data_IF_254111012805
#
_entry.id   IF_254111012805
#
_cell.length_a   1.000
_cell.length_b   1.000
_cell.length_c   1.000
_cell.angle_alpha   90.00
_cell.angle_beta   90.00
_cell.angle_gamma   90.00
#
_symmetry.space_group_name_H-M   'P 1'
#
loop_
_entity.id
_entity.type
_entity.pdbx_description
1 polymer ?
#
# COMPACT_ATOMS: atom_id res chain seq x y z
N UNK A 1 45.36 -36.14 25.69
CA UNK A 1 44.06 -36.59 25.48
C UNK A 1 42.72 -35.86 26.38
N UNK A 2 41.87 -35.68 25.37
CA UNK A 2 40.62 -34.53 25.57
C UNK A 2 40.45 -33.77 26.47
N UNK A 3 39.64 -32.57 26.68
CA UNK A 3 40.24 -31.76 27.90
C UNK A 3 38.45 -32.10 28.53
N UNK A 4 38.73 -31.91 29.99
CA UNK A 4 37.31 -31.50 30.60
C UNK A 4 36.59 -30.90 30.66
N UNK A 5 35.04 -30.56 30.50
CA UNK A 5 33.84 -29.60 30.13
C UNK A 5 33.32 -30.05 31.72
N UNK A 6 33.63 -29.51 32.52
CA UNK A 6 32.28 -28.81 33.57
C UNK A 6 31.46 -27.98 33.32
N UNK A 7 30.21 -28.50 33.08
CA UNK A 7 29.31 -27.67 32.88
C UNK A 7 28.38 -27.28 34.42
N UNK A 8 28.50 -25.99 35.03
CA UNK A 8 27.55 -26.38 35.90
C UNK A 8 26.53 -25.46 35.37
N UNK A 9 25.61 -25.91 35.96
CA UNK A 9 24.00 -25.63 35.52
C UNK A 9 23.96 -24.77 36.77
N UNK A 10 23.48 -23.76 36.61
CA UNK A 10 23.03 -22.77 37.75
C UNK A 10 21.36 -22.94 37.22
N UNK A 11 20.74 -23.68 38.28
CA UNK A 11 19.69 -23.01 38.10
C UNK A 11 18.90 -21.89 39.06
N UNK A 12 18.29 -20.96 38.73
CA UNK A 12 18.00 -20.10 39.54
C UNK A 12 16.55 -20.19 39.71
N UNK A 13 16.48 -19.93 40.85
CA UNK A 13 14.85 -20.32 41.99
C UNK A 13 14.03 -19.13 41.40
N UNK A 14 12.98 -20.05 41.27
CA UNK A 14 11.70 -19.25 41.25
C UNK A 14 10.87 -18.46 42.38
N UNK A 15 11.63 -17.03 42.63
CA UNK A 15 10.86 -16.10 43.27
C UNK A 15 11.66 -15.06 42.99
N UNK A 16 11.36 -13.81 41.61
CA UNK A 16 11.00 -12.88 41.73
C UNK A 16 10.20 -11.96 40.56
N UNK A 17 9.23 -12.51 40.29
CA UNK A 17 7.54 -12.33 39.50
C UNK A 17 6.71 -11.82 40.48
N UNK A 18 6.78 -11.20 40.89
CA UNK A 18 5.84 -10.62 41.90
C UNK A 18 6.38 -9.13 41.69
N UNK A 19 5.92 -8.35 41.42
CA UNK A 19 5.77 -6.82 41.19
C UNK A 19 6.06 -6.17 40.25
N UNK A 20 5.44 -6.44 38.78
CA UNK A 20 5.62 -5.74 37.76
C UNK A 20 4.06 -5.06 37.38
N UNK A 21 3.70 -3.96 37.92
CA UNK A 21 2.23 -3.63 37.11
C UNK A 21 2.47 -3.18 35.70
N UNK A 22 1.00 -3.28 35.23
CA UNK A 22 1.14 -3.21 33.44
C UNK A 22 0.81 -2.25 33.17
N UNK A 23 1.91 -1.58 33.25
CA UNK A 23 1.93 0.52 33.30
C UNK A 23 3.29 0.77 32.85
N UNK A 24 4.32 0.13 32.49
CA UNK A 24 5.74 0.06 32.01
C UNK A 24 5.89 0.55 30.67
N UNK A 25 4.74 1.55 30.25
CA UNK A 25 5.57 2.59 28.72
C UNK A 25 6.58 2.77 28.49
N UNK A 26 7.61 2.37 27.51
CA UNK A 26 8.28 2.46 27.46
C UNK A 26 8.42 3.40 26.62
N UNK A 27 8.42 4.92 27.92
CA UNK A 27 8.46 6.07 27.14
C UNK A 27 9.74 6.75 27.29
N UNK A 28 10.52 6.70 25.97
CA UNK A 28 11.61 7.66 26.09
C UNK A 28 11.49 8.87 26.53
N UNK A 29 11.83 9.31 27.61
CA UNK A 29 11.94 10.66 27.78
C UNK A 29 11.65 11.82 27.15
N UNK A 30 11.19 12.26 26.39
CA UNK A 30 10.52 13.50 25.55
C UNK A 30 11.23 14.78 26.31
N UNK A 31 10.97 14.95 27.62
CA UNK A 31 10.84 16.01 28.49
C UNK A 31 12.39 16.71 28.75
N UNK A 32 12.98 16.24 29.09
CA UNK A 32 14.54 17.22 29.46
C UNK A 32 16.00 16.31 29.30
N UNK A 33 15.86 17.20 27.56
CA UNK A 33 17.13 17.28 27.03
C UNK A 33 17.02 18.50 26.29
N UNK A 34 18.28 19.65 27.05
CA UNK A 34 18.62 20.57 26.28
C UNK A 34 18.22 21.07 24.67
N UNK A 35 18.07 21.86 24.10
CA UNK A 35 18.04 22.16 22.62
C UNK A 35 19.46 21.87 21.84
N UNK A 36 20.44 21.95 22.53
CA UNK A 36 21.96 21.42 22.06
C UNK A 36 22.34 20.44 21.77
N UNK A 37 21.45 19.07 22.52
CA UNK A 37 21.94 17.86 22.03
C UNK A 37 21.01 17.62 20.87
N UNK A 38 19.88 17.75 20.55
CA UNK A 38 19.73 17.86 19.36
C UNK A 38 20.00 17.85 17.85
N UNK A 39 21.33 18.94 18.03
CA UNK A 39 21.97 20.02 17.22
C UNK A 39 22.42 19.16 16.92
N UNK A 40 23.51 18.45 18.13
CA UNK A 40 24.26 17.15 17.80
C UNK A 40 24.19 16.18 17.34
N UNK A 41 22.57 15.82 17.20
CA UNK A 41 22.42 14.49 16.99
C UNK A 41 21.92 14.45 15.19
N UNK A 42 22.21 15.52 14.45
CA UNK A 42 21.48 15.27 12.84
C UNK A 42 22.79 14.76 12.52
N UNK A 43 23.28 13.71 13.04
CA UNK A 43 24.21 12.31 12.23
C UNK A 43 23.55 11.45 11.56
N UNK A 44 23.38 11.44 10.39
CA UNK A 44 22.48 10.12 9.20
C UNK A 44 22.34 9.04 10.42
N UNK A 45 20.95 8.67 10.05
CA UNK A 45 20.39 7.92 10.88
C UNK A 45 19.07 8.11 11.48
N UNK A 46 18.97 8.98 12.62
CA UNK A 46 17.53 9.53 13.28
C UNK A 46 16.46 9.12 12.06
N UNK A 47 16.41 9.43 10.89
CA UNK A 47 15.22 9.25 10.03
C UNK A 47 14.74 7.91 9.68
N UNK A 48 16.14 6.63 9.55
CA UNK A 48 15.71 5.40 9.72
C UNK A 48 15.07 4.84 11.42
N UNK A 49 15.57 5.40 12.33
CA UNK A 49 14.87 4.91 13.68
C UNK A 49 13.66 5.50 13.28
N UNK A 50 13.48 6.66 12.76
CA UNK A 50 11.21 6.96 12.83
C UNK A 50 10.51 6.34 12.14
N UNK A 51 11.50 5.50 10.86
CA UNK A 51 10.54 4.26 10.08
C UNK A 51 10.52 3.71 10.56
N UNK A 52 11.14 2.53 10.97
CA UNK A 52 11.45 1.36 11.92
C UNK A 52 10.50 1.68 13.31
N UNK A 53 10.48 2.58 13.81
CA UNK A 53 8.91 2.70 15.10
C UNK A 53 7.96 3.01 14.21
N UNK A 54 7.36 3.64 13.34
CA UNK A 54 6.61 3.35 12.75
C UNK A 54 6.09 2.03 11.85
N UNK A 55 6.99 1.50 11.32
CA UNK A 55 6.59 0.00 10.84
C UNK A 55 6.79 -0.98 12.48
N UNK A 56 7.30 -1.08 13.25
CA UNK A 56 6.87 -1.80 14.68
C UNK A 56 5.55 -0.81 15.05
N UNK A 57 5.41 0.05 14.99
CA UNK A 57 3.85 0.60 15.72
C UNK A 57 2.46 -0.09 14.70
N UNK A 58 3.07 -0.22 13.47
CA UNK A 58 1.79 -0.42 12.35
C UNK A 58 1.59 -1.80 12.67
N UNK A 59 2.61 -3.08 12.96
CA UNK A 59 2.18 -3.96 13.01
C UNK A 59 1.53 -4.17 14.65
N UNK A 60 0.99 -2.98 15.59
CA UNK A 60 0.55 -3.57 16.37
C UNK A 60 -0.61 -2.53 16.39
N UNK A 61 -1.30 -2.31 14.85
CA UNK A 61 -2.81 -1.44 14.50
C UNK A 61 -2.59 -0.28 15.69
N UNK A 62 -1.35 0.11 15.55
CA UNK A 62 -1.08 1.77 16.07
C UNK A 62 -1.01 2.46 14.42
N UNK A 63 -2.01 2.75 13.77
CA UNK A 63 -1.87 3.77 13.00
C UNK A 63 -1.81 5.13 13.08
N UNK A 64 -2.26 5.79 14.00
CA UNK A 64 -2.20 7.06 14.48
C UNK A 64 -0.45 7.23 14.86
N UNK A 65 0.01 6.60 15.65
CA UNK A 65 1.10 6.23 16.31
C UNK A 65 2.19 6.26 15.39
N UNK A 66 2.14 5.27 14.31
CA UNK A 66 2.84 4.87 13.03
C UNK A 66 2.77 6.33 12.05
N UNK A 67 1.95 6.57 11.74
CA UNK A 67 1.95 7.91 10.47
C UNK A 67 2.86 9.50 11.34
N UNK A 68 2.62 9.25 12.72
CA UNK A 68 2.79 10.21 13.44
C UNK A 68 4.84 9.84 12.76
N UNK A 69 5.17 8.92 13.19
CA UNK A 69 6.29 8.26 13.29
C UNK A 69 7.41 8.81 11.40
N UNK A 70 6.49 8.09 10.20
CA UNK A 70 6.28 8.22 9.93
C UNK A 70 6.42 9.84 9.18
N UNK A 71 5.65 10.77 9.42
CA UNK A 71 5.93 12.27 9.41
C UNK A 71 6.82 13.05 10.35
N UNK A 72 7.17 12.25 11.08
CA UNK A 72 9.03 12.89 11.79
C UNK A 72 9.68 12.73 10.75
N UNK A 73 9.90 11.27 10.21
CA UNK A 73 11.20 10.38 9.53
C UNK A 73 10.69 11.28 8.00
N UNK A 74 9.46 11.19 7.25
CA UNK A 74 10.00 12.72 6.37
C UNK A 74 10.11 14.04 6.17
N UNK A 75 9.86 15.08 7.77
CA UNK A 75 10.25 16.07 7.92
C UNK A 75 11.42 16.60 8.15
N UNK A 76 12.50 15.05 8.63
CA UNK A 76 13.62 15.25 9.02
C UNK A 76 14.19 14.62 7.65
N UNK A 77 13.95 14.12 6.57
CA UNK A 77 14.58 13.85 5.37
C UNK A 77 14.43 14.96 4.43
N UNK A 78 13.21 16.20 4.46
CA UNK A 78 12.96 17.11 3.82
C UNK A 78 13.92 17.97 4.47
N UNK A 79 14.72 17.89 5.88
CA UNK A 79 15.54 19.03 6.18
C UNK A 79 16.84 18.48 5.44
N UNK A 80 17.27 17.38 5.62
CA UNK A 80 18.25 16.73 5.12
C UNK A 80 18.50 17.21 3.44
N UNK A 81 17.70 16.60 2.51
CA UNK A 81 17.68 17.44 1.55
C UNK A 81 17.78 18.81 1.04
N UNK A 82 17.29 19.51 2.16
CA UNK A 82 17.62 21.01 2.11
C UNK A 82 18.75 21.64 2.28
N UNK A 83 19.34 20.98 3.33
CA UNK A 83 20.94 21.06 3.92
C UNK A 83 21.76 21.31 2.99
N UNK A 84 21.08 19.72 1.80
CA UNK A 84 22.49 19.16 0.86
C UNK A 84 22.35 19.54 -0.14
N UNK A 85 21.22 20.73 -0.34
CA UNK A 85 21.52 21.02 -2.35
C UNK A 85 20.97 20.08 -2.96
N UNK A 86 20.10 19.04 -1.84
CA UNK A 86 20.09 17.45 -3.29
C UNK A 86 18.92 18.44 -4.24
N UNK A 87 17.87 19.36 -3.69
CA UNK A 87 16.94 19.88 -4.83
C UNK A 87 18.26 21.45 -4.79
N UNK A 88 18.27 21.20 -6.03
CA UNK A 88 18.84 22.88 -6.58
C UNK A 88 18.03 23.94 -6.03
N UNK A 89 18.10 24.49 -5.28
CA UNK A 89 17.73 25.43 -4.26
C UNK A 89 17.09 26.93 -5.16
N UNK A 90 17.38 26.84 -6.54
CA UNK A 90 16.60 27.67 -7.56
C UNK A 90 15.24 27.13 -7.88
N UNK A 91 14.06 27.90 -7.70
CA UNK A 91 13.03 27.90 -7.80
C UNK A 91 12.61 27.86 -9.17
N UNK A 92 14.04 28.39 -9.94
CA UNK A 92 14.08 29.12 -11.25
C UNK A 92 14.61 28.74 -12.52
N UNK A 93 16.02 27.44 -11.62
CA UNK A 93 17.26 26.75 -12.36
C UNK A 93 16.11 25.32 -13.29
N UNK A 94 16.23 24.99 -14.03
CA UNK A 94 15.77 23.87 -14.52
C UNK A 94 15.99 23.10 -14.01
N UNK A 95 15.07 21.98 -14.07
CA UNK A 95 15.15 20.76 -12.75
C UNK A 95 16.53 20.32 -12.61
N UNK A 96 16.95 20.22 -11.42
CA UNK A 96 18.04 19.58 -11.15
C UNK A 96 18.10 18.50 -10.66
N UNK A 97 18.02 17.11 -11.76
CA UNK A 97 17.99 15.96 -11.90
C UNK A 97 19.84 15.16 -11.99
N UNK A 98 20.38 16.03 -10.94
CA UNK A 98 21.32 15.17 -10.50
C UNK A 98 21.41 13.80 -10.09
N UNK A 99 22.25 12.58 -10.11
CA UNK A 99 22.08 11.48 -9.45
C UNK A 99 22.51 11.60 -8.22
N UNK A 100 22.31 10.77 -7.33
CA UNK A 100 22.93 10.75 -5.63
C UNK A 100 24.35 10.79 -5.91
N UNK A 101 25.38 11.75 -5.63
CA UNK A 101 26.83 11.71 -5.94
C UNK A 101 27.32 11.08 -4.70
N UNK A 102 26.65 10.32 -3.31
CA UNK A 102 27.37 9.99 -2.32
C UNK A 102 26.92 8.48 -2.26
N UNK A 103 27.08 7.36 -1.62
CA UNK A 103 26.26 6.59 -0.99
C UNK A 103 25.34 7.07 -0.06
N UNK A 104 25.66 7.76 0.81
CA UNK A 104 25.16 8.50 1.85
C UNK A 104 23.45 9.23 1.34
N UNK A 105 23.54 9.75 0.19
CA UNK A 105 22.66 10.56 -0.66
C UNK A 105 21.89 9.49 -1.45
N UNK A 106 22.35 8.24 -2.25
CA UNK A 106 21.48 7.62 -2.56
C UNK A 106 20.51 6.45 -1.53
N UNK A 107 21.08 6.46 -0.22
CA UNK A 107 20.36 5.90 0.82
C UNK A 107 19.42 6.62 1.60
N UNK A 108 19.72 8.29 1.55
CA UNK A 108 18.64 9.20 1.77
C UNK A 108 16.98 9.36 0.93
N UNK A 109 17.75 8.98 -0.50
CA UNK A 109 16.33 8.95 -1.35
C UNK A 109 15.85 7.64 -1.33
N UNK A 110 16.41 6.66 -1.02
CA UNK A 110 15.33 5.71 -0.64
C UNK A 110 14.90 5.60 0.43
N UNK A 111 15.18 6.50 1.72
CA UNK A 111 14.59 6.06 2.43
C UNK A 111 13.42 7.21 2.90
N UNK A 112 13.65 8.16 1.36
CA UNK A 112 12.66 9.16 1.42
C UNK A 112 11.60 8.59 0.43
N UNK A 113 12.06 8.50 -0.23
CA UNK A 113 10.51 7.05 -1.64
C UNK A 113 9.85 6.02 -0.24
N UNK A 114 10.96 5.45 0.53
CA UNK A 114 10.22 4.58 1.29
C UNK A 114 9.38 4.87 2.19
N UNK A 115 9.55 6.19 2.78
CA UNK A 115 8.51 7.24 3.99
C UNK A 115 7.74 7.55 3.14
N UNK A 116 7.51 7.88 1.78
CA UNK A 116 6.44 8.77 0.81
C UNK A 116 5.15 7.10 0.62
N UNK A 117 5.51 6.54 0.62
CA UNK A 117 5.24 4.70 0.32
C UNK A 117 4.05 4.86 1.23
N UNK A 118 5.10 4.53 2.99
CA UNK A 118 4.97 4.49 3.91
C UNK A 118 3.27 5.47 4.36
N UNK A 119 3.70 6.42 3.96
CA UNK A 119 2.34 7.62 3.86
C UNK A 119 1.33 7.89 3.49
N UNK A 120 1.56 6.88 2.38
CA UNK A 120 0.55 6.76 0.94
C UNK A 120 -0.13 5.40 1.69
N UNK A 121 0.03 4.64 1.98
CA UNK A 121 -0.16 3.55 2.03
C UNK A 121 -1.47 3.34 3.32
N UNK A 122 -2.05 4.40 3.71
CA UNK A 122 -3.04 4.44 4.63
C UNK A 122 -4.43 4.75 4.26
N UNK A 123 -5.61 4.51 4.98
CA UNK A 123 -6.77 4.32 4.61
C UNK A 123 -7.64 5.70 4.52
N UNK A 124 -8.28 6.03 4.02
CA UNK A 124 -8.29 7.95 3.12
C UNK A 124 -9.19 8.28 4.31
N UNK A 125 -9.86 7.56 5.25
CA UNK A 125 -10.22 8.00 6.62
C UNK A 125 -10.08 8.78 7.35
N UNK A 126 -8.77 9.31 7.82
CA UNK A 126 -7.73 9.63 8.60
C UNK A 126 -6.71 10.94 8.56
N UNK A 127 -7.73 12.21 8.89
CA UNK A 127 -7.13 13.51 8.45
C UNK A 127 -5.96 12.95 9.36
N UNK A 128 -4.55 12.94 9.45
CA UNK A 128 -2.76 13.00 9.21
C UNK A 128 -2.59 13.68 8.51
N UNK A 129 -1.21 14.33 10.07
CA UNK A 129 -0.39 15.30 9.70
C UNK A 129 0.55 14.59 8.70
N UNK A 130 0.72 15.42 7.58
CA UNK A 130 1.67 14.91 6.39
C UNK A 130 3.20 16.01 6.39
N UNK A 131 4.10 15.10 5.84
CA UNK A 131 5.44 15.42 6.18
C UNK A 131 5.20 16.62 4.94
N UNK A 132 4.73 16.96 4.46
CA UNK A 132 4.86 17.30 2.63
C UNK A 132 5.92 16.63 2.03
N UNK A 133 6.26 15.27 1.88
CA UNK A 133 7.59 14.95 1.19
C UNK A 133 6.85 14.76 -0.23
N UNK A 134 5.12 14.27 -0.54
CA UNK A 134 4.43 14.31 -1.68
C UNK A 134 4.59 15.88 -2.61
N UNK A 135 4.99 16.80 -1.81
CA UNK A 135 5.33 18.10 -2.73
C UNK A 135 6.92 17.91 -3.71
N UNK A 136 7.89 16.81 -2.61
CA UNK A 136 9.22 16.79 -3.57
C UNK A 136 9.12 15.41 -4.25
N UNK A 137 7.89 14.91 -4.62
CA UNK A 137 8.05 13.58 -5.17
C UNK A 137 8.11 13.59 -6.62
N UNK A 138 8.24 15.27 -7.66
CA UNK A 138 8.26 15.79 -8.59
C UNK A 138 9.27 15.48 -9.41
N UNK A 139 10.03 16.13 -7.69
CA UNK A 139 11.93 16.59 -8.20
C UNK A 139 13.04 15.84 -7.89
N UNK A 140 11.86 14.65 -7.20
CA UNK A 140 12.77 13.45 -6.57
C UNK A 140 13.33 12.40 -7.85
N UNK A 141 14.55 12.13 -7.65
CA UNK A 141 15.10 11.14 -8.99
C UNK A 141 14.29 9.96 -8.63
N UNK A 142 14.79 8.45 -9.31
CA UNK A 142 14.35 7.73 -8.96
C UNK A 142 15.45 6.79 -8.66
N UNK A 143 15.51 6.33 -7.74
CA UNK A 143 16.53 4.81 -6.80
C UNK A 143 17.24 4.65 -7.89
N UNK A 144 18.53 4.72 -8.17
CA UNK A 144 19.86 3.90 -8.66
C UNK A 144 20.53 3.22 -8.46
N UNK A 145 21.32 2.37 -9.06
CA UNK A 145 22.63 1.66 -8.06
C UNK A 145 23.49 2.52 -8.09
N UNK A 146 23.99 2.66 -7.23
CA UNK A 146 25.42 3.31 -6.52
C UNK A 146 26.49 2.62 -7.32
N UNK A 147 27.60 2.91 -7.76
CA UNK A 147 28.36 2.31 -8.11
C UNK A 147 29.90 2.78 -7.73
N UNK A 148 29.77 3.79 -6.92
CA UNK A 148 31.36 4.63 -6.42
C UNK A 148 31.99 3.80 -5.53
N UNK A 149 33.10 4.52 -5.14
CA UNK A 149 33.92 3.82 -3.99
C UNK A 149 33.92 4.68 -3.20
N UNK A 150 33.41 4.86 -1.83
CA UNK A 150 33.45 5.96 -1.10
C UNK A 150 34.71 5.29 -0.14
N UNK A 151 35.72 5.75 0.19
CA UNK A 151 37.01 5.40 1.23
C UNK A 151 36.45 6.46 2.49
N UNK A 152 35.21 5.53 3.39
CA UNK A 152 35.10 5.98 4.34
C UNK A 152 36.11 6.16 5.26
N UNK A 153 37.38 7.33 5.71
CA UNK A 153 38.04 7.60 6.75
C UNK A 153 37.50 7.94 8.33
N UNK A 154 36.72 7.25 8.47
CA UNK A 154 36.44 7.23 9.97
C UNK A 154 36.50 6.08 10.54
N UNK A 155 36.88 5.91 11.87
CA UNK A 155 36.53 4.75 12.56
C UNK A 155 36.32 3.14 12.21
N UNK A 156 36.98 2.23 12.07
CA UNK A 156 37.43 0.86 12.96
C UNK A 156 35.72 0.16 12.14
N UNK A 157 36.13 -0.38 10.94
CA UNK A 157 36.04 -1.82 10.82
C UNK A 157 34.06 -2.19 10.31
N UNK A 158 33.69 -1.43 9.81
CA UNK A 158 32.80 -1.77 8.19
C UNK A 158 32.99 -1.12 7.03
N UNK A 159 33.51 -1.67 6.13
CA UNK A 159 33.49 -1.72 4.56
C UNK A 159 31.90 -1.33 3.91
N UNK A 160 31.44 -0.62 3.91
CA UNK A 160 29.92 -0.67 3.37
C UNK A 160 30.38 -0.46 1.12
N UNK A 161 31.24 -2.02 1.24
CA UNK A 161 31.56 -2.32 0.03
C UNK A 161 30.36 -2.37 -1.26
N UNK A 162 29.44 -2.56 -0.61
CA UNK A 162 28.16 -2.80 -1.82
C UNK A 162 26.91 -1.87 -1.44
N UNK A 163 26.34 -1.49 -2.37
CA UNK A 163 25.29 -0.32 -2.64
C UNK A 163 23.68 -1.46 -1.88
N UNK A 164 22.76 -1.00 -2.34
CA UNK A 164 21.58 -1.98 -1.88
C UNK A 164 21.48 -2.85 -3.17
N UNK A 165 21.23 -4.27 -3.30
CA UNK A 165 21.09 -5.07 -4.68
C UNK A 165 20.47 -4.58 -5.44
N UNK A 166 20.96 -4.62 -6.47
CA UNK A 166 20.09 -4.23 -8.16
C UNK A 166 19.13 -4.66 -8.30
N UNK A 167 18.62 -5.80 -7.45
CA UNK A 167 17.25 -6.26 -7.72
C UNK A 167 16.11 -5.48 -6.89
N UNK A 168 16.74 -5.26 -5.66
CA UNK A 168 15.84 -4.47 -4.75
C UNK A 168 15.23 -2.95 -4.95
N UNK A 169 16.73 -2.44 -5.95
CA UNK A 169 16.59 -1.13 -6.39
C UNK A 169 15.08 -1.57 -7.28
N UNK A 170 15.34 -2.44 -8.13
CA UNK A 170 14.04 -2.40 -9.73
C UNK A 170 12.85 -2.72 -8.94
N UNK A 171 12.97 -3.17 -8.01
CA UNK A 171 11.84 -3.70 -7.41
C UNK A 171 11.09 -2.22 -6.37
N UNK A 172 11.39 -1.59 -5.98
CA UNK A 172 11.54 -0.59 -5.54
C UNK A 172 11.08 0.54 -6.38
N UNK A 173 12.01 0.82 -7.66
CA UNK A 173 11.62 1.76 -8.48
C UNK A 173 10.29 1.08 -9.42
N UNK A 174 10.37 -0.19 -9.93
CA UNK A 174 8.69 -0.65 -9.88
C UNK A 174 7.69 -0.09 -9.03
N UNK A 175 7.67 -0.68 -8.25
CA UNK A 175 6.16 0.23 -7.09
C UNK A 175 5.75 1.57 -6.94
N UNK A 176 7.11 2.11 -6.98
CA UNK A 176 7.26 4.02 -6.90
C UNK A 176 6.50 4.18 -8.23
N UNK A 177 7.04 3.42 -9.46
CA UNK A 177 6.10 4.09 -10.80
C UNK A 177 4.68 3.66 -10.73
N UNK A 178 4.29 2.40 -10.47
CA UNK A 178 2.69 2.04 -10.00
C UNK A 178 2.01 2.88 -9.04
N UNK A 179 2.74 3.74 -8.04
CA UNK A 179 1.93 4.52 -7.58
C UNK A 179 2.13 6.02 -8.02
N UNK A 180 2.88 6.22 -9.26
CA UNK A 180 3.03 7.68 -9.58
C UNK A 180 1.99 7.68 -10.66
N UNK A 181 1.39 6.20 -11.59
CA UNK A 181 0.45 6.08 -12.04
C UNK A 181 -0.50 5.97 -11.79
N UNK A 182 -1.09 5.72 -10.28
CA UNK A 182 -2.32 5.48 -9.86
C UNK A 182 -2.82 6.76 -9.58
N UNK A 183 -1.51 7.83 -8.49
CA UNK A 183 -1.81 8.75 -8.01
C UNK A 183 -2.27 10.04 -9.43
N UNK A 184 -1.59 9.98 -10.56
CA UNK A 184 -1.69 10.44 -12.04
C UNK A 184 -3.01 10.18 -12.31
N UNK A 185 -3.61 8.87 -12.18
CA UNK A 185 -4.80 8.54 -12.97
C UNK A 185 -5.81 8.99 -11.98
N UNK A 186 -5.81 8.77 -10.96
CA UNK A 186 -6.88 9.20 -9.77
C UNK A 186 -7.44 10.80 -10.19
N UNK A 187 -5.99 11.29 -10.34
CA UNK A 187 -6.33 12.96 -10.33
C UNK A 187 -6.75 12.96 -11.54
N UNK A 188 -6.52 12.37 -12.55
CA UNK A 188 -7.65 12.50 -14.06
C UNK A 188 -8.84 11.92 -13.86
N UNK A 189 -9.21 11.20 -13.32
CA UNK A 189 -10.50 10.56 -13.51
C UNK A 189 -12.15 11.19 -12.36
N UNK A 190 -10.72 11.75 -11.34
CA UNK A 190 -11.61 12.07 -9.90
C UNK A 190 -11.91 13.59 -9.56
N UNK A 191 -10.65 14.36 -10.31
CA UNK A 191 -11.16 15.85 -9.95
C UNK A 191 -11.09 16.66 -10.85
N UNK A 192 -12.83 16.56 -10.62
CA UNK A 192 -13.54 17.49 -11.35
C UNK A 192 -12.97 18.89 -12.22
N UNK A 193 -12.19 19.54 -11.90
CA UNK A 193 -11.53 20.87 -12.45
C UNK A 193 -10.64 20.28 -13.42
N UNK A 194 -10.14 19.05 -13.62
CA UNK A 194 -9.32 18.59 -15.32
C UNK A 194 -10.12 18.05 -16.01
N UNK A 195 -11.19 17.78 -16.15
CA UNK A 195 -11.85 17.59 -17.03
C UNK A 195 -12.45 18.21 -18.47
N UNK A 196 -11.41 18.61 -19.11
CA UNK A 196 -11.89 19.77 -20.29
C UNK A 196 -13.27 19.31 -20.93
N UNK A 197 -13.55 17.64 -20.95
CA UNK A 197 -14.47 17.04 -21.94
C UNK A 197 -14.41 15.86 -21.53
N UNK A 198 -16.08 15.17 -21.12
CA UNK A 198 -16.60 14.21 -21.56
C UNK A 198 -15.52 12.70 -22.24
N UNK A 199 -15.37 13.38 -23.85
CA UNK A 199 -14.40 12.44 -24.59
C UNK A 199 -13.48 12.00 -23.83
N UNK A 200 -12.39 13.14 -23.09
CA UNK A 200 -10.97 12.58 -22.17
C UNK A 200 -11.26 11.62 -21.04
N UNK A 201 -12.59 11.74 -20.19
CA UNK A 201 -12.74 10.50 -19.57
C UNK A 201 -13.24 9.05 -20.02
N UNK A 202 -13.66 8.99 -21.14
CA UNK A 202 -14.21 8.01 -21.55
C UNK A 202 -12.90 7.03 -22.64
N UNK A 203 -11.67 8.37 -23.38
CA UNK A 203 -10.74 7.66 -24.04
C UNK A 203 -9.66 7.15 -22.55
N UNK A 204 -9.49 7.91 -21.24
CA UNK A 204 -8.87 7.39 -20.53
C UNK A 204 -9.05 5.93 -19.66
N UNK A 205 -10.54 5.82 -19.48
CA UNK A 205 -11.32 4.66 -18.75
C UNK A 205 -10.94 3.51 -20.02
N UNK A 206 -11.06 3.90 -20.91
CA UNK A 206 -10.98 2.96 -22.13
C UNK A 206 -9.62 2.45 -22.16
N UNK A 207 -8.10 3.31 -21.91
CA UNK A 207 -7.26 2.65 -22.11
C UNK A 207 -6.47 2.48 -20.98
N UNK A 208 -7.00 2.68 -19.57
CA UNK A 208 -6.75 2.14 -18.26
C UNK A 208 -5.52 0.76 -18.38
N UNK A 209 -6.80 -0.47 -18.76
CA UNK A 209 -5.98 -1.49 -19.01
C UNK A 209 -4.58 -1.72 -19.84
N UNK A 210 -4.54 -1.35 -20.77
CA UNK A 210 -3.55 -1.20 -21.90
C UNK A 210 -2.28 -0.30 -21.81
N UNK A 211 -2.35 0.66 -20.93
CA UNK A 211 -1.41 1.51 -19.69
C UNK A 211 -0.80 0.42 -18.65
N UNK A 212 -1.27 -0.02 -18.17
CA UNK A 212 -0.70 -0.94 -16.94
C UNK A 212 -0.07 -2.34 -17.77
N UNK A 213 -0.85 -2.67 -18.58
CA UNK A 213 -0.32 -4.00 -19.37
C UNK A 213 0.95 -3.66 -19.77
N UNK A 214 0.91 -2.66 -20.43
CA UNK A 214 2.53 -1.69 -21.62
C UNK A 214 3.43 -1.55 -19.89
N UNK A 215 3.45 -0.89 -19.40
CA UNK A 215 3.55 -0.74 -18.19
C UNK A 215 4.62 -1.85 -17.48
N UNK A 216 3.73 -3.02 -17.34
CA UNK A 216 4.58 -4.55 -17.16
C UNK A 216 5.10 -4.84 -18.30
N UNK A 217 4.51 -5.00 -19.69
CA UNK A 217 5.55 -5.34 -20.47
C UNK A 217 6.92 -4.66 -20.77
N UNK A 218 6.97 -3.31 -20.04
CA UNK A 218 8.52 -2.72 -20.67
C UNK A 218 8.99 -3.45 -18.68
N UNK A 219 9.37 -3.96 -17.84
CA UNK A 219 9.64 -4.62 -17.06
C UNK A 219 10.65 -5.06 -17.07
N UNK A 220 11.90 -5.15 -16.74
CA UNK A 220 13.00 -6.49 -16.69
C UNK A 220 11.97 -7.77 -17.06
N UNK A 221 13.18 -8.76 -17.17
CA UNK A 221 12.46 -9.92 -17.70
C UNK A 221 12.10 -10.85 -16.28
N UNK A 222 13.20 -10.50 -15.24
CA UNK A 222 12.94 -11.25 -13.82
C UNK A 222 11.93 -10.27 -13.20
N UNK A 223 10.84 -9.46 -13.86
CA UNK A 223 10.29 -9.07 -12.75
C UNK A 223 8.95 -8.77 -13.42
N UNK A 224 8.75 -9.70 -14.21
CA UNK A 224 7.57 -9.59 -15.39
C UNK A 224 6.73 -10.77 -15.20
N UNK A 225 5.64 -10.89 -15.60
CA UNK A 225 4.45 -11.87 -15.09
C UNK A 225 3.27 -11.71 -16.31
N UNK A 226 2.67 -13.37 -16.70
CA UNK A 226 1.45 -13.64 -17.06
C UNK A 226 0.08 -13.53 -16.30
N UNK A 227 -0.78 -12.95 -16.68
CA UNK A 227 -1.93 -13.12 -15.85
C UNK A 227 -2.52 -14.63 -15.62
N UNK A 228 -2.17 -15.90 -16.23
CA UNK A 228 -2.53 -16.96 -15.77
C UNK A 228 -1.24 -17.41 -14.65
N UNK A 229 -0.13 -16.77 -14.64
CA UNK A 229 1.09 -17.31 -13.52
C UNK A 229 0.35 -17.42 -12.31
N UNK A 230 0.23 -18.37 -11.38
CA UNK A 230 0.15 -18.53 -10.29
C UNK A 230 0.96 -17.52 -9.01
N UNK A 231 0.48 -17.29 -7.84
CA UNK A 231 0.89 -16.58 -7.18
C UNK A 231 2.55 -16.60 -6.78
N UNK A 232 2.84 -15.75 -6.49
CA UNK A 232 4.65 -15.96 -6.60
C UNK A 232 5.18 -16.29 -5.04
N UNK A 233 5.94 -17.42 -4.83
CA UNK A 233 6.82 -17.83 -3.92
C UNK A 233 7.27 -16.89 -2.76
N UNK A 234 7.95 -15.87 -3.93
CA UNK A 234 8.74 -14.38 -2.83
C UNK A 234 8.04 -13.35 -2.31
N UNK A 235 8.30 -13.14 -1.15
CA UNK A 235 7.99 -11.63 -0.97
C UNK A 235 7.95 -10.40 -1.79
N UNK A 236 8.70 -10.57 -2.94
CA UNK A 236 9.30 -9.02 -3.64
C UNK A 236 8.58 -9.30 -4.86
N UNK A 237 7.99 -9.91 -5.25
CA UNK A 237 7.31 -10.21 -6.49
C UNK A 237 5.50 -10.19 -6.22
N UNK A 238 5.92 -11.05 -4.82
CA UNK A 238 4.38 -11.12 -4.16
C UNK A 238 3.86 -9.53 -3.90
N UNK A 239 4.61 -8.34 -3.65
CA UNK A 239 4.47 -7.42 -3.20
C UNK A 239 3.67 -6.66 -4.32
N UNK A 240 5.03 -6.74 -5.43
CA UNK A 240 5.02 -6.04 -6.59
C UNK A 240 3.39 -6.18 -7.40
N UNK A 241 3.23 -7.87 -7.54
CA UNK A 241 2.16 -7.88 -8.40
C UNK A 241 0.70 -7.78 -7.50
N UNK A 242 0.79 -7.48 -5.83
CA UNK A 242 -0.32 -7.10 -4.99
C UNK A 242 -0.35 -5.85 -5.74
N UNK A 243 0.43 -4.47 -5.48
CA UNK A 243 0.61 -3.68 -5.86
C UNK A 243 0.00 -3.36 -7.37
N UNK A 244 0.73 -3.88 -8.49
CA UNK A 244 -0.54 -4.00 -9.80
C UNK A 244 -1.66 -4.08 -9.75
N UNK A 245 -2.27 -5.39 -9.05
CA UNK A 245 -3.90 -5.76 -9.36
C UNK A 245 -4.11 -4.79 -8.43
N UNK A 246 -3.74 -4.52 -7.33
CA UNK A 246 -4.53 -3.15 -6.26
C UNK A 246 -5.00 -2.04 -7.46
N UNK A 247 -3.94 -1.36 -8.13
CA UNK A 247 -3.86 -0.72 -9.15
C UNK A 247 -5.49 -0.83 -10.07
N UNK A 248 -5.02 -1.95 -10.73
CA UNK A 248 -5.95 -2.85 -11.69
C UNK A 248 -7.08 -2.76 -10.78
N UNK A 249 -7.98 -3.26 -10.67
CA UNK A 249 -8.52 -2.94 -9.34
C UNK A 249 -9.36 -1.83 -9.12
N UNK A 250 -8.63 -0.54 -8.19
CA UNK A 250 -9.16 0.61 -8.57
C UNK A 250 -9.44 0.70 -9.81
N UNK A 251 -9.16 0.84 -10.87
CA UNK A 251 -8.85 1.56 -12.28
C UNK A 251 -10.42 0.67 -12.63
N UNK A 252 -10.98 0.07 -12.22
CA UNK A 252 -11.99 -0.96 -12.99
C UNK A 252 -13.30 -1.03 -12.12
N UNK A 253 -13.16 -0.35 -10.77
CA UNK A 253 -13.78 -0.22 -9.54
C UNK A 253 -15.01 0.57 -9.90
N UNK A 254 -14.67 1.81 -11.23
CA UNK A 254 -16.57 2.30 -11.41
C UNK A 254 -17.06 1.57 -12.02
N UNK A 255 -16.48 0.15 -12.76
CA UNK A 255 -17.29 -0.08 -13.91
C UNK A 255 -18.05 -0.99 -13.20
N UNK A 256 -17.88 -1.64 -11.85
CA UNK A 256 -18.56 -2.97 -11.07
C UNK A 256 -19.24 -2.22 -10.37
N UNK A 257 -19.12 -1.43 -9.98
CA UNK A 257 -19.91 0.32 -9.01
C UNK A 257 -20.92 0.68 -9.62
N UNK A 258 -21.03 1.02 -11.22
CA UNK A 258 -21.97 1.22 -11.96
C UNK A 258 -22.68 -0.22 -11.81
N UNK A 259 -22.42 -1.45 -12.15
CA UNK A 259 -23.67 -2.28 -12.36
C UNK A 259 -24.10 -2.37 -11.05
N UNK A 260 -23.64 -2.44 -10.24
CA UNK A 260 -24.18 -2.96 -8.98
C UNK A 260 -24.96 -1.98 -8.35
N UNK A 261 -24.68 -0.28 -8.52
CA UNK A 261 -25.42 0.50 -7.77
C UNK A 261 -26.31 1.33 -8.53
N UNK A 262 -26.29 1.71 -10.11
CA UNK A 262 -26.54 2.74 -10.57
C UNK A 262 -27.21 1.77 -11.92
N UNK A 263 -27.08 0.81 -12.60
CA UNK A 263 -27.21 -0.18 -13.58
C UNK A 263 -28.98 -0.13 -13.57
N UNK A 264 -29.17 -1.04 -12.41
CA UNK A 264 -30.82 -1.01 -12.19
C UNK A 264 -31.70 -0.22 -12.23
N UNK A 265 -31.28 1.45 -11.79
CA UNK A 265 -32.16 2.67 -11.75
C UNK A 265 -31.96 2.89 -13.42
N UNK A 266 -31.01 2.40 -13.99
CA UNK A 266 -30.22 2.99 -15.35
C UNK A 266 -31.40 2.52 -16.13
N UNK A 267 -31.68 0.61 -16.23
CA UNK A 267 -32.53 -0.30 -16.90
C UNK A 267 -34.00 0.31 -17.07
N UNK A 268 -34.40 1.00 -16.08
CA UNK A 268 -35.88 1.49 -16.26
C UNK A 268 -36.15 2.64 -16.25
N UNK A 269 -35.01 3.32 -17.01
CA UNK A 269 -35.03 4.66 -17.53
C UNK A 269 -34.63 6.32 -16.60
N UNK A 270 -34.41 5.72 -15.75
CA UNK A 270 -33.39 6.71 -15.01
C UNK A 270 -32.60 7.43 -15.25
N UNK A 271 -32.22 8.68 -15.41
CA UNK A 271 -30.95 9.45 -15.77
C UNK A 271 -29.76 8.72 -15.01
N UNK A 272 -28.84 8.67 -14.89
CA UNK A 272 -27.41 8.58 -13.96
C UNK A 272 -27.17 9.56 -12.94
N UNK A 273 -27.85 10.61 -13.16
CA UNK A 273 -27.58 11.43 -12.34
C UNK A 273 -28.92 11.24 -10.96
N UNK A 274 -29.96 11.01 -11.96
CA UNK A 274 -31.10 11.16 -10.71
C UNK A 274 -30.84 9.16 -10.13
N UNK A 275 -30.43 7.98 -10.82
CA UNK A 275 -30.20 7.31 -10.05
C UNK A 275 -28.61 7.62 -9.17
N UNK A 276 -27.80 8.18 -9.81
CA UNK A 276 -26.46 8.59 -8.43
C UNK A 276 -27.65 9.67 -7.24
N UNK A 277 -28.53 10.30 -7.12
CA UNK A 277 -28.76 11.22 -6.04
C UNK A 277 -29.83 10.26 -5.65
N UNK A 278 -30.30 8.82 -5.50
CA UNK A 278 -30.80 7.97 -4.50
C UNK A 278 -29.58 7.50 -3.59
N UNK A 279 -28.48 6.87 -4.32
CA UNK A 279 -27.85 6.17 -3.99
C UNK A 279 -26.31 6.83 -3.25
N UNK A 280 -26.44 8.49 -3.38
CA UNK A 280 -25.68 9.81 -2.88
C UNK A 280 -25.77 10.12 -1.49
N UNK A 281 -27.04 9.66 -1.09
CA UNK A 281 -27.25 10.51 0.18
C UNK A 281 -26.76 9.34 1.62
N UNK A 282 -25.96 8.21 1.01
CA UNK A 282 -25.37 7.72 1.67
C UNK A 282 -23.74 7.65 1.45
N UNK A 283 -23.21 8.25 1.15
CA UNK A 283 -22.08 7.71 0.38
C UNK A 283 -20.62 9.20 -0.74
N UNK A 284 -21.57 10.31 -0.50
CA UNK A 284 -20.57 11.87 -0.98
C UNK A 284 -20.24 11.01 -2.77
N UNK A 285 -20.56 10.34 -3.33
CA UNK A 285 -20.45 10.07 -4.62
C UNK A 285 -20.37 11.19 -5.50
N UNK A 286 -20.22 12.25 -5.31
CA UNK A 286 -20.86 13.30 -6.45
C UNK A 286 -19.25 13.61 -7.16
N UNK A 287 -18.31 12.85 -6.68
CA UNK A 287 -17.39 12.73 -7.63
C UNK A 287 -17.47 11.67 -8.87
N UNK A 288 -18.09 10.55 -8.50
CA UNK A 288 -17.97 9.61 -9.23
C UNK A 288 -19.29 9.44 -10.24
N UNK A 289 -19.89 10.74 -10.45
CA UNK A 289 -21.30 10.65 -11.20
C UNK A 289 -20.50 10.76 -12.63
N UNK A 290 -19.48 11.52 -13.30
CA UNK A 290 -19.14 12.06 -14.27
C UNK A 290 -18.53 11.15 -14.90
N UNK A 291 -17.95 10.14 -13.94
CA UNK A 291 -17.51 8.64 -14.16
C UNK A 291 -18.35 7.67 -14.84
N UNK A 292 -19.43 7.48 -13.96
CA UNK A 292 -20.66 6.96 -14.34
C UNK A 292 -21.19 6.93 -15.51
N UNK A 293 -21.33 8.65 -15.72
CA UNK A 293 -22.10 9.20 -17.39
C UNK A 293 -21.20 8.64 -18.30
N UNK A 294 -20.20 8.96 -18.33
CA UNK A 294 -19.10 7.91 -19.26
C UNK A 294 -19.00 6.92 -19.15
N UNK A 295 -19.32 5.53 -18.39
CA UNK A 295 -19.49 4.14 -18.73
C UNK A 295 -20.86 4.34 -19.25
N UNK A 296 -22.21 4.82 -19.26
CA UNK A 296 -23.19 4.65 -19.74
C UNK A 296 -23.13 5.03 -20.88
N UNK A 297 -22.73 5.79 -21.85
CA UNK A 297 -22.09 6.14 -22.92
C UNK A 297 -21.45 4.87 -23.42
N UNK A 298 -20.74 4.29 -22.83
CA UNK A 298 -19.72 2.78 -23.87
C UNK A 298 -20.42 2.43 -24.48
N UNK A 299 -20.04 1.02 -25.28
CA UNK A 299 -20.68 0.14 -25.67
C UNK A 299 -20.31 -1.01 -24.63
N UNK A 300 -21.53 -1.76 -24.90
CA UNK A 300 -21.86 -2.60 -23.81
C UNK A 300 -20.71 -3.57 -23.43
N UNK A 301 -20.20 -4.14 -24.86
CA UNK A 301 -18.81 -4.72 -24.34
C UNK A 301 -17.95 -4.69 -23.71
N UNK A 302 -17.54 -3.11 -23.71
CA UNK A 302 -16.40 -2.71 -23.10
C UNK A 302 -16.75 -2.54 -21.49
N UNK A 303 -18.41 -2.12 -21.28
CA UNK A 303 -18.60 -2.11 -19.96
C UNK A 303 -19.04 -3.59 -19.08
N UNK A 304 -19.35 -4.38 -20.06
CA UNK A 304 -18.78 -6.36 -19.18
C UNK A 304 -17.12 -6.53 -19.23
N UNK A 305 -16.12 -5.89 -20.44
CA UNK A 305 -15.13 -6.02 -20.20
C UNK A 305 -14.48 -5.57 -18.87
N UNK A 306 -14.80 -4.39 -18.53
CA UNK A 306 -14.39 -3.78 -17.37
C UNK A 306 -14.84 -4.00 -15.74
N UNK A 307 -15.93 -4.63 -15.92
CA UNK A 307 -16.43 -5.51 -14.21
C UNK A 307 -15.55 -6.61 -14.42
N UNK A 308 -15.35 -7.78 -15.34
CA UNK A 308 -14.70 -8.76 -15.28
C UNK A 308 -13.47 -8.80 -15.40
N UNK A 309 -12.69 -7.66 -15.44
CA UNK A 309 -11.46 -7.20 -15.16
C UNK A 309 -11.52 -6.61 -14.03
N UNK A 310 -12.31 -5.84 -13.16
CA UNK A 310 -12.45 -5.85 -11.67
C UNK A 310 -12.19 -7.12 -11.09
N UNK A 311 -13.11 -7.80 -11.44
CA UNK A 311 -13.49 -9.00 -10.26
C UNK A 311 -12.12 -9.22 -10.86
N UNK A 312 -11.68 -9.55 -11.69
CA UNK A 312 -10.58 -10.96 -11.61
C UNK A 312 -8.81 -9.90 -10.84
N UNK A 313 -9.14 -8.77 -11.21
CA UNK A 313 -8.07 -8.06 -10.35
C UNK A 313 -8.56 -8.19 -8.78
N UNK A 314 -9.86 -8.44 -8.26
CA UNK A 314 -10.44 -8.09 -7.07
C UNK A 314 -9.32 -9.75 -6.46
N UNK A 315 -10.00 -10.76 -7.24
CA UNK A 315 -9.23 -11.94 -6.78
C UNK A 315 -7.56 -12.18 -6.69
N UNK A 316 -7.34 -11.33 -7.66
CA UNK A 316 -5.66 -11.43 -7.56
C UNK A 316 -5.18 -11.08 -6.67
N UNK A 317 -5.62 -9.37 -6.37
CA UNK A 317 -4.90 -8.75 -4.86
C UNK A 317 -5.20 -9.88 -4.37
N UNK A 318 -6.03 -10.95 -3.69
CA UNK A 318 -6.56 -11.48 -2.42
C UNK A 318 -5.45 -12.48 -2.60
N UNK A 319 -4.80 -12.84 -3.70
CA UNK A 319 -4.42 -14.34 -4.01
C UNK A 319 -2.88 -13.89 -3.88
N UNK A 320 -2.28 -12.62 -3.85
CA UNK A 320 -0.97 -12.32 -4.59
C UNK A 320 0.15 -13.03 -3.81
N UNK A 321 -0.29 -13.18 -2.40
CA UNK A 321 0.42 -13.37 -1.18
C UNK A 321 0.13 -14.88 -0.49
N UNK A 322 -0.30 -15.82 -1.36
CA UNK A 322 -0.78 -17.52 -0.92
C UNK A 322 0.48 -18.22 -1.20
N UNK A 323 1.43 -18.06 -1.52
CA UNK A 323 2.52 -19.16 -1.70
C UNK A 323 3.31 -18.50 -0.97
N UNK A 324 3.47 -17.17 -0.09
CA UNK A 324 4.37 -16.31 1.06
C UNK A 324 3.84 -17.06 1.60
N UNK A 325 5.73 -17.95 2.42
CA UNK A 325 5.87 -18.22 3.84
C UNK A 325 4.77 -17.97 4.91
N UNK A 326 4.70 -18.14 6.08
CA UNK A 326 3.63 -17.70 7.09
C UNK A 326 3.95 -16.49 7.66
N UNK A 327 5.19 -15.84 7.45
CA UNK A 327 5.41 -14.93 8.23
C UNK A 327 5.63 -13.81 7.26
N UNK A 328 4.43 -13.12 7.32
CA UNK A 328 3.86 -12.06 6.22
C UNK A 328 4.15 -10.65 6.78
N UNK A 329 5.51 -10.27 6.61
CA UNK A 329 5.78 -8.75 7.31
C UNK A 329 4.79 -8.02 6.45
N UNK A 330 3.61 -7.84 6.78
CA UNK A 330 2.74 -6.84 6.46
C UNK A 330 3.20 -5.36 6.73
N UNK A 331 3.31 -4.21 6.17
CA UNK A 331 3.85 -3.12 6.65
C UNK A 331 2.81 -2.64 7.15
N UNK A 332 1.68 -2.53 6.96
CA UNK A 332 1.22 -1.89 7.31
C UNK A 332 -0.56 -2.95 7.66
N UNK A 333 -0.46 -3.78 8.71
CA UNK A 333 -1.21 -4.99 9.17
C UNK A 333 -2.90 -4.08 8.95
N UNK A 334 -3.10 -3.04 9.31
CA UNK A 334 -4.73 -2.46 9.43
C UNK A 334 -5.28 -1.95 8.07
N UNK A 335 -4.14 -1.54 7.38
CA UNK A 335 -4.82 -1.09 5.85
C UNK A 335 -4.76 -2.33 5.04
N UNK A 336 -3.60 -3.08 5.12
CA UNK A 336 -3.93 -4.61 4.42
C UNK A 336 -5.55 -5.57 4.58
N UNK A 337 -5.23 -5.16 5.93
CA UNK A 337 -6.73 -6.39 6.62
C UNK A 337 -8.10 -5.43 6.25
N UNK A 338 -8.20 -4.52 6.02
CA UNK A 338 -9.33 -3.40 5.62
C UNK A 338 -9.37 -3.16 3.82
N UNK A 339 -8.50 -3.46 3.51
CA UNK A 339 -8.47 -3.70 1.61
C UNK A 339 -8.93 -4.84 1.92
N UNK A 340 -8.07 -5.90 2.56
CA UNK A 340 -8.74 -7.35 1.97
C UNK A 340 -10.39 -7.46 2.62
N UNK A 341 -10.65 -7.06 3.27
CA UNK A 341 -12.02 -6.69 4.17
C UNK A 341 -12.58 -6.45 3.01
N UNK A 342 -12.76 -5.32 2.45
CA UNK A 342 -13.63 -4.39 1.04
C UNK A 342 -13.46 -4.99 0.17
N UNK A 343 -12.63 -5.71 -0.18
CA UNK A 343 -12.88 -6.58 -1.57
C UNK A 343 -13.57 -7.79 -1.35
N UNK A 344 -13.64 -8.46 -0.04
CA UNK A 344 -14.01 -9.37 0.07
C UNK A 344 -15.99 -9.31 -0.11
N UNK A 345 -15.99 -8.11 1.03
CA UNK A 345 -17.51 -7.37 1.03
C UNK A 345 -18.15 -7.27 -0.71
N UNK A 346 -16.92 -7.10 -1.37
CA UNK A 346 -17.77 -6.61 -2.71
C UNK A 346 -17.82 -7.69 -3.63
N UNK A 347 -16.81 -8.80 -3.34
CA UNK A 347 -16.94 -9.95 -4.27
C UNK A 347 -17.99 -10.72 -3.70
N UNK A 348 -18.24 -10.87 -2.58
CA UNK A 348 -19.92 -11.00 -1.52
C UNK A 348 -20.98 -10.48 -2.19
N UNK A 349 -20.99 -9.49 -2.66
CA UNK A 349 -21.70 -8.60 -3.05
C UNK A 349 -22.43 -8.84 -4.58
N UNK A 350 -21.37 -9.19 -5.41
CA UNK A 350 -21.35 -9.26 -6.72
C UNK A 350 -21.63 -10.70 -7.22
N UNK A 351 -21.05 -11.74 -5.63
CA UNK A 351 -21.91 -13.27 -5.81
C UNK A 351 -23.62 -12.99 -5.33
N UNK A 352 -24.25 -12.36 -4.57
CA UNK A 352 -25.48 -12.34 -4.43
C UNK A 352 -26.26 -11.45 -5.48
N UNK A 353 -25.88 -11.00 -5.99
CA UNK A 353 -26.32 -10.33 -6.96
C UNK A 353 -26.95 -11.15 -8.28
N UNK A 354 -28.23 -11.48 -8.83
CA UNK A 354 -28.22 -12.30 -9.60
C UNK A 354 -27.87 -12.47 -11.32
N UNK A 355 -27.29 -10.93 -11.56
CA UNK A 355 -27.02 -10.95 -13.15
C UNK A 355 -25.23 -10.76 -13.06
N UNK A 356 -24.58 -10.67 -11.95
CA UNK A 356 -22.89 -10.86 -11.50
C UNK A 356 -22.53 -11.72 -11.06
N UNK A 357 -23.62 -12.78 -10.72
CA UNK A 357 -23.15 -14.17 -10.22
C UNK A 357 -22.65 -14.79 -11.12
N UNK A 358 -23.38 -15.10 -11.97
CA UNK A 358 -22.39 -16.10 -13.50
C UNK A 358 -20.59 -16.20 -13.30
N UNK A 359 -20.36 -14.36 -13.15
CA UNK A 359 -19.19 -13.99 -13.01
C UNK A 359 -18.09 -14.26 -12.12
N UNK A 360 -18.48 -14.73 -11.07
CA UNK A 360 -17.86 -15.07 -9.94
C UNK A 360 -18.25 -16.88 -9.68
N UNK A 361 -16.88 -17.62 -9.80
CA UNK A 361 -16.88 -19.02 -9.24
C UNK A 361 -16.65 -19.34 -7.77
N UNK A 362 -17.92 -20.27 -7.43
CA UNK A 362 -18.75 -20.28 -5.98
C UNK A 362 -17.47 -20.73 -5.21
N UNK A 363 -16.64 -21.83 -5.61
CA UNK A 363 -15.44 -22.77 -5.28
C UNK A 363 -14.54 -21.78 -4.81
N UNK A 364 -13.60 -21.11 -5.80
CA UNK A 364 -12.90 -19.57 -5.66
C UNK A 364 -13.51 -18.41 -5.11
N UNK A 365 -14.80 -17.87 -4.81
CA UNK A 365 -14.95 -17.28 -3.36
C UNK A 365 -14.82 -17.95 -2.31
N UNK A 366 -15.60 -19.02 -2.21
CA UNK A 366 -15.35 -19.62 -0.94
C UNK A 366 -13.59 -19.64 -0.13
N UNK A 367 -13.06 -20.00 -1.03
CA UNK A 367 -11.73 -20.23 -0.64
C UNK A 367 -11.27 -19.12 -0.24
N UNK A 368 -11.52 -18.41 -0.83
CA UNK A 368 -10.74 -16.87 -0.69
C UNK A 368 -11.23 -16.19 0.71
N UNK A 369 -12.29 -16.55 0.26
CA UNK A 369 -13.28 -15.89 1.85
C UNK A 369 -13.26 -16.45 3.01
N UNK A 370 -12.29 -17.86 3.28
CA UNK A 370 -11.91 -19.06 3.80
C UNK A 370 -10.40 -18.48 4.43
N UNK A 371 -10.05 -18.43 3.57
CA UNK A 371 -8.55 -17.64 3.55
C UNK A 371 -8.15 -16.20 4.22
N UNK A 372 -9.19 -15.39 3.70
CA UNK A 372 -9.22 -13.73 4.35
C UNK A 372 -10.06 -14.17 5.78
N UNK A 373 -11.00 -14.69 6.25
CA UNK A 373 -11.36 -15.20 7.67
C UNK A 373 -10.33 -15.41 8.45
N UNK A 374 -9.68 -16.56 7.94
CA UNK A 374 -8.41 -17.05 8.38
C UNK A 374 -7.36 -16.20 8.96
N UNK A 375 -7.32 -15.43 8.02
CA UNK A 375 -6.02 -14.38 7.72
C UNK A 375 -6.45 -12.93 9.50
N UNK A 376 -7.91 -12.77 9.32
CA UNK A 376 -8.30 -11.75 9.87
C UNK A 376 -8.67 -12.20 11.52
N UNK A 377 -8.60 -13.43 11.66
CA UNK A 377 -8.83 -14.45 12.98
C UNK A 377 -7.18 -14.32 13.81
N UNK A 378 -6.22 -14.31 12.96
CA UNK A 378 -4.83 -14.39 13.82
C UNK A 378 -4.68 -12.81 14.20
N UNK A 379 -5.01 -11.92 13.78
CA UNK A 379 -4.91 -10.36 13.95
C UNK A 379 -6.23 -9.56 14.75
N UNK A 380 -7.33 -10.25 15.64
CA UNK A 380 -8.22 -10.68 15.69
C UNK A 380 -7.70 -9.90 17.35
N UNK A 381 -7.05 -10.31 18.04
CA UNK A 381 -6.77 -9.93 19.35
C UNK A 381 -6.21 -8.51 19.43
N UNK A 382 -4.76 -8.38 18.17
CA UNK A 382 -4.07 -7.26 18.32
C UNK A 382 -5.16 -6.46 17.94
N UNK A 383 -6.00 -5.93 17.15
CA UNK A 383 -7.05 -4.92 16.80
C UNK A 383 -8.19 -5.22 16.76
N UNK A 384 -9.14 -4.00 17.62
CA UNK A 384 -10.74 -4.01 17.70
C UNK A 384 -11.27 -4.25 16.20
N UNK A 385 -10.79 -3.67 15.55
CA UNK A 385 -11.22 -3.31 13.76
C UNK A 385 -11.29 -4.42 13.35
N UNK A 386 -9.99 -5.08 12.84
CA UNK A 386 -9.53 -6.86 12.71
C UNK A 386 -11.04 -7.27 13.17
N UNK A 387 -10.94 -7.57 14.33
CA UNK A 387 -11.67 -8.53 15.18
C UNK A 387 -13.13 -7.95 14.15
N UNK A 388 -13.78 -6.64 14.31
CA UNK A 388 -15.18 -6.90 13.75
C UNK A 388 -15.47 -6.95 12.28
N UNK A 389 -14.05 -6.51 11.92
CA UNK A 389 -14.05 -7.35 10.32
C UNK A 389 -14.23 -9.04 10.20
N UNK A 390 -13.44 -9.72 10.68
CA UNK A 390 -13.67 -10.70 11.00
C UNK A 390 -15.20 -11.77 11.46
N UNK A 391 -15.43 -10.88 12.32
CA UNK A 391 -16.90 -10.86 12.65
C UNK A 391 -17.77 -11.34 12.01
N UNK A 392 -17.84 -9.99 10.81
CA UNK A 392 -18.69 -9.60 9.35
C UNK A 392 -18.47 -10.65 8.49
N UNK A 393 -17.08 -11.20 8.29
CA UNK A 393 -16.79 -11.83 7.34
C UNK A 393 -17.23 -13.41 7.46
N UNK A 394 -17.43 -13.83 8.52
CA UNK A 394 -17.39 -15.62 9.07
C UNK A 394 -18.54 -15.41 9.32
N UNK A 395 -19.68 -14.20 9.84
CA UNK A 395 -21.25 -14.28 9.23
C UNK A 395 -21.66 -14.55 8.01
N UNK A 396 -21.38 -13.29 7.18
CA UNK A 396 -21.28 -13.45 5.56
C UNK A 396 -21.20 -15.05 4.92
N UNK A 397 -20.02 -15.70 5.43
CA UNK A 397 -19.30 -17.19 4.90
C UNK A 397 -20.44 -17.67 4.93
N UNK A 398 -21.06 -17.91 6.45
CA UNK A 398 -22.27 -18.53 6.91
C UNK A 398 -23.52 -18.81 6.07
N UNK A 399 -23.55 -17.21 6.03
CA UNK A 399 -25.01 -16.77 5.28
C UNK A 399 -25.01 -17.53 3.07
N UNK A 400 -23.56 -16.81 2.90
CA UNK A 400 -23.60 -17.29 1.90
C UNK A 400 -23.36 -19.28 1.46
N UNK A 401 -22.94 -19.85 2.49
CA UNK A 401 -22.54 -21.35 1.92
C UNK A 401 -23.03 -22.32 3.17
N UNK A 402 -22.85 -21.80 3.95
CA UNK A 402 -23.77 -22.76 5.26
C UNK A 402 -24.91 -22.86 5.53
N UNK A 403 -25.97 -21.54 4.49
CA UNK A 403 -27.35 -21.91 4.46
C UNK A 403 -27.49 -23.53 3.99
N UNK A 404 -27.74 -24.51 4.66
CA UNK A 404 -28.15 -25.30 4.32
C UNK A 404 -29.77 -25.40 3.39
N UNK A 405 -29.85 -26.33 2.32
CA UNK A 405 -31.11 -26.02 1.80
C UNK A 405 -32.76 -26.19 2.71
#
# INVERSE_FOLDING_TARGET
MRPRTDTRSVEMPCSTWRGMRTNEVFVMPAKRCKPRVWQSLFSSGCEVVYLLAGLFAAHFDRVKESKSWFAIAGQTLRKVFGANDIYGTSIHATPPCELPRTFSESLTLIAAWSCLQLENEAPPHEDTRTSHLAELSTFLSLPQDWSGTESCQATSQVQFTRGPPEELLLFLTAQISLEKHLADLYDRLYRQERHSTFHVLRFELMNCGTVLQEWRDHLPKNLQWNDSDGPPCDMLHARLRAKYWRVRYFMYRPFLSFALNIRPYYDIGYTVKQAAVEICVITNLRAEVFVYEAIAAMKEERFMDGRRSCIEAAFQTLLAFDQVPHRLIVADLQSTAYINFTIMLLLCAVFRDWYLRPLVNAERLRHVLDRTVNFLERHATISPTVRRNHETLENLQRILFDAVP
#
